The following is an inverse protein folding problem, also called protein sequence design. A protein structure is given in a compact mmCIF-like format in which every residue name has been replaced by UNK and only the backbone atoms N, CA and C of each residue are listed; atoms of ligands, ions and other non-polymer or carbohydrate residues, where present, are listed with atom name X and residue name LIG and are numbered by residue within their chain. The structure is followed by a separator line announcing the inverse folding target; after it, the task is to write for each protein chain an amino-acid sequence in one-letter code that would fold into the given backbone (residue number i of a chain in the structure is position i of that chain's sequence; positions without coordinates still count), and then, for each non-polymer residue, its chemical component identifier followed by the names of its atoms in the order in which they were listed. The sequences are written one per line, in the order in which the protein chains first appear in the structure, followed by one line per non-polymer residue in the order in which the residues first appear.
data_IF_289990521111
#
_entry.id   IF_289990521111
#
_cell.length_a   1.000
_cell.length_b   1.000
_cell.length_c   1.000
_cell.angle_alpha   90.00
_cell.angle_beta   90.00
_cell.angle_gamma   90.00
#
_symmetry.space_group_name_H-M   'P 1'
#
loop_
_entity.id
_entity.type
_entity.pdbx_description
1 polymer ?
#
# COMPACT_ATOMS: atom_id res chain seq x y z
N UNK A 1 -14.67 -19.59 -0.14
CA UNK A 1 -14.22 -17.97 -1.12
C UNK A 1 -13.86 -19.02 -2.46
N UNK A 2 -12.45 -19.80 -2.42
CA UNK A 2 -11.66 -20.29 -3.76
C UNK A 2 -12.93 -20.55 -4.57
N UNK A 3 -13.59 -21.83 -4.16
CA UNK A 3 -14.72 -22.64 -4.79
C UNK A 3 -15.46 -21.54 -5.60
N UNK A 4 -15.83 -20.62 -5.01
CA UNK A 4 -16.85 -19.08 -5.35
C UNK A 4 -16.47 -18.57 -6.83
N UNK A 5 -14.97 -17.92 -5.93
CA UNK A 5 -14.62 -16.64 -7.14
C UNK A 5 -13.34 -17.38 -7.93
N UNK A 6 -12.72 -18.58 -7.60
CA UNK A 6 -11.65 -19.23 -8.47
C UNK A 6 -10.11 -18.61 -7.59
N UNK A 7 -10.34 -17.76 -7.15
CA UNK A 7 -9.26 -16.83 -6.38
C UNK A 7 -9.39 -17.15 -4.64
N UNK A 8 -8.00 -17.06 -4.06
CA UNK A 8 -7.86 -17.20 -2.73
C UNK A 8 -7.71 -15.53 -2.19
N UNK A 9 -7.80 -14.77 -3.34
CA UNK A 9 -7.28 -12.74 -3.15
C UNK A 9 -8.58 -12.61 -2.33
N UNK A 10 -9.30 -12.90 -0.91
CA UNK A 10 -10.44 -12.18 -0.56
C UNK A 10 -9.69 -10.55 -0.21
N UNK A 11 -10.98 -9.99 -0.89
CA UNK A 11 -10.79 -8.74 -0.87
C UNK A 11 -11.24 -8.13 0.89
N UNK A 12 -10.10 -6.80 1.58
CA UNK A 12 -9.72 -6.72 2.37
C UNK A 12 -11.52 -6.24 3.25
N UNK A 13 -12.29 -5.56 2.46
CA UNK A 13 -13.71 -5.19 2.02
C UNK A 13 -14.81 -6.17 2.07
N UNK A 14 -14.50 -7.40 2.12
CA UNK A 14 -15.52 -8.30 1.75
C UNK A 14 -17.24 -8.34 2.11
N UNK A 15 -17.96 -7.78 1.51
CA UNK A 15 -19.19 -7.29 2.35
C UNK A 15 -19.83 -8.44 2.75
N UNK A 16 -20.26 -9.71 1.70
CA UNK A 16 -20.65 -10.92 1.77
C UNK A 16 -20.67 -11.49 3.61
N UNK A 17 -19.32 -11.50 3.47
CA UNK A 17 -18.56 -12.27 5.25
C UNK A 17 -17.07 -11.21 5.08
N UNK A 18 -17.36 -9.75 6.42
CA UNK A 18 -16.89 -9.20 6.64
C UNK A 18 -15.50 -9.44 8.02
N UNK A 19 -16.36 -10.29 8.23
CA UNK A 19 -15.14 -11.32 9.57
C UNK A 19 -14.47 -11.73 8.52
N UNK A 20 -14.79 -12.62 7.64
CA UNK A 20 -13.46 -12.79 6.30
C UNK A 20 -12.52 -12.06 6.20
N UNK A 21 -13.31 -11.15 5.64
CA UNK A 21 -12.41 -10.35 5.33
C UNK A 21 -11.37 -9.57 5.98
N UNK A 22 -11.86 -8.91 7.43
CA UNK A 22 -10.92 -9.10 8.63
C UNK A 22 -9.80 -9.98 8.90
N UNK A 23 -10.13 -11.09 9.20
CA UNK A 23 -9.35 -11.68 9.45
C UNK A 23 -8.47 -12.25 8.52
N UNK A 24 -8.42 -12.34 7.12
CA UNK A 24 -7.46 -12.19 6.09
C UNK A 24 -6.62 -11.09 6.12
N UNK A 25 -6.87 -9.79 6.36
CA UNK A 25 -6.00 -8.90 6.40
C UNK A 25 -5.59 -8.81 7.71
N UNK A 26 -5.93 -9.42 8.39
CA UNK A 26 -4.98 -9.45 10.10
C UNK A 26 -4.16 -10.32 9.71
N UNK A 27 -4.12 -11.71 9.37
CA UNK A 27 -3.08 -13.18 8.62
C UNK A 27 -2.14 -12.14 7.78
N UNK A 28 -2.62 -11.63 6.98
CA UNK A 28 -1.71 -10.41 5.71
C UNK A 28 -0.39 -9.54 6.91
N UNK A 29 -1.23 -8.85 7.61
CA UNK A 29 -0.32 -8.10 8.43
C UNK A 29 0.55 -9.06 9.72
N UNK A 30 0.34 -9.75 10.13
CA UNK A 30 0.59 -10.98 11.34
C UNK A 30 2.24 -11.35 10.07
N UNK A 31 1.83 -11.87 9.22
CA UNK A 31 2.66 -12.15 8.37
C UNK A 31 3.62 -11.04 7.81
N UNK A 32 3.27 -9.66 7.37
CA UNK A 32 3.97 -9.11 7.15
C UNK A 32 5.15 -8.26 8.11
N UNK A 33 4.38 -8.14 9.42
CA UNK A 33 5.44 -8.10 10.76
C UNK A 33 6.38 -8.86 10.92
N UNK A 34 5.82 -10.48 11.00
CA UNK A 34 6.72 -11.37 11.21
C UNK A 34 8.12 -11.26 10.22
N UNK A 35 8.18 -10.96 8.79
CA UNK A 35 8.65 -10.78 7.50
C UNK A 35 9.82 -9.59 8.11
N UNK A 36 8.94 -8.67 8.50
CA UNK A 36 10.00 -7.52 9.07
C UNK A 36 10.74 -7.56 10.51
N UNK A 37 10.74 -8.61 11.21
CA UNK A 37 11.18 -8.79 12.31
C UNK A 37 10.88 -8.36 13.27
N UNK A 38 9.75 -8.37 13.36
CA UNK A 38 8.81 -7.14 13.92
C UNK A 38 8.24 -8.18 15.13
N UNK A 39 7.35 -7.82 16.43
CA UNK A 39 6.55 -8.67 16.97
C UNK A 39 5.16 -9.58 16.47
N UNK A 40 5.16 -10.86 16.36
CA UNK A 40 3.98 -11.20 15.67
C UNK A 40 3.31 -12.76 16.06
N UNK A 41 2.25 -12.58 15.83
CA UNK A 41 1.71 -14.03 16.30
C UNK A 41 1.59 -14.94 14.90
N UNK A 42 1.68 -14.60 14.25
CA UNK A 42 2.53 -15.61 13.00
C UNK A 42 3.42 -16.88 13.26
N UNK A 43 2.97 -17.95 12.96
CA UNK A 43 4.16 -19.10 12.92
C UNK A 43 4.36 -19.92 11.69
N UNK A 44 5.27 -21.04 11.88
CA UNK A 44 5.41 -21.90 10.43
C UNK A 44 3.93 -22.82 10.34
N UNK A 45 3.23 -23.32 11.22
CA UNK A 45 2.31 -24.35 11.15
C UNK A 45 1.07 -23.26 10.36
N UNK A 46 1.22 -22.39 10.83
CA UNK A 46 -0.52 -21.40 9.94
C UNK A 46 0.06 -20.52 8.85
N UNK A 47 1.54 -20.64 8.95
CA UNK A 47 1.79 -20.29 6.76
C UNK A 47 1.51 -22.04 6.20
N UNK A 48 2.07 -22.25 6.81
CA UNK A 48 2.07 -24.05 5.90
C UNK A 48 0.71 -24.44 5.86
N UNK A 49 -0.39 -24.21 6.73
CA UNK A 49 -1.82 -24.12 6.48
C UNK A 49 -2.53 -23.21 5.47
N UNK A 50 -2.00 -21.86 5.70
CA UNK A 50 -2.37 -21.35 4.35
C UNK A 50 -1.88 -21.25 2.84
N UNK A 51 -0.51 -21.78 3.17
CA UNK A 51 0.10 -21.89 1.68
C UNK A 51 -0.67 -23.61 0.81
N UNK A 52 -1.36 -23.93 2.09
CA UNK A 52 -2.10 -25.23 1.59
C UNK A 52 -3.24 -25.13 0.94
N UNK A 53 -3.43 -24.03 1.24
CA UNK A 53 -5.01 -23.50 0.32
C UNK A 53 -4.88 -22.58 -0.65
N UNK A 54 -3.63 -22.29 -1.30
CA UNK A 54 -2.59 -21.62 -2.15
C UNK A 54 -3.45 -19.99 -1.65
N UNK A 55 -2.89 -19.74 -0.42
CA UNK A 55 -3.14 -18.40 0.47
C UNK A 55 -2.19 -17.44 -0.35
N UNK A 56 -2.73 -16.41 -0.91
CA UNK A 56 -1.55 -15.16 -1.25
C UNK A 56 -1.01 -14.46 -0.54
N UNK A 57 0.01 -14.45 0.20
CA UNK A 57 0.87 -13.47 0.47
C UNK A 57 0.78 -12.39 0.14
N UNK A 58 0.27 -11.10 0.72
CA UNK A 58 1.54 -9.88 0.20
C UNK A 58 2.75 -9.98 -0.22
N UNK A 59 3.12 -10.10 -1.59
CA UNK A 59 4.75 -9.67 -1.61
C UNK A 59 5.02 -8.39 -1.33
N UNK A 60 6.51 -8.24 -0.68
CA UNK A 60 6.88 -6.96 0.09
C UNK A 60 6.97 -5.47 -0.73
N UNK A 61 6.39 -6.01 -2.20
CA UNK A 61 5.95 -4.95 -3.35
C UNK A 61 4.65 -4.94 -4.11
N UNK A 62 3.81 -5.60 -3.86
CA UNK A 62 2.54 -5.43 -4.26
C UNK A 62 1.65 -4.88 -3.17
N UNK A 63 2.15 -3.98 -2.75
CA UNK A 63 1.14 -3.34 -2.03
C UNK A 63 0.71 -2.21 -2.78
N UNK A 64 -0.78 -2.03 -2.82
CA UNK A 64 -1.21 -0.67 -2.98
C UNK A 64 -0.52 0.66 -3.37
N UNK A 65 0.34 0.67 -2.32
CA UNK A 65 1.36 2.27 -2.28
C UNK A 65 1.80 2.20 -3.54
N UNK A 66 2.37 0.83 -4.54
CA UNK A 66 3.31 1.64 -6.00
C UNK A 66 2.53 1.64 -6.94
N UNK A 67 1.27 0.92 -6.52
CA UNK A 67 -0.36 1.87 -7.97
C UNK A 67 -0.79 2.71 -7.51
N UNK A 68 -0.76 3.30 -6.23
CA UNK A 68 -1.25 4.35 -5.45
C UNK A 68 0.16 5.59 -6.17
N UNK A 69 1.17 5.20 -5.84
CA UNK A 69 2.21 6.31 -6.43
C UNK A 69 1.93 6.43 -7.89
N UNK A 70 2.51 5.23 -8.75
CA UNK A 70 2.10 5.73 -9.83
C UNK A 70 0.86 6.12 -10.39
N UNK A 71 -0.25 6.22 -9.90
CA UNK A 71 -1.30 6.91 -10.31
C UNK A 71 -0.96 8.26 -10.13
N UNK A 72 -0.39 8.48 -8.89
CA UNK A 72 -0.72 10.04 -8.23
C UNK A 72 0.54 10.65 -9.44
N UNK A 73 1.75 9.83 -9.63
CA UNK A 73 2.53 10.53 -10.68
C UNK A 73 2.22 10.73 -11.82
N UNK A 74 1.32 9.90 -12.40
CA UNK A 74 0.59 9.74 -14.05
C UNK A 74 -0.04 11.54 -13.73
N UNK A 75 -0.72 11.69 -12.69
CA UNK A 75 -1.60 12.64 -12.26
C UNK A 75 -1.03 14.25 -12.33
N UNK A 76 0.50 13.93 -11.65
CA UNK A 76 1.42 15.06 -11.57
C UNK A 76 1.76 15.55 -13.12
N UNK A 77 2.28 14.34 -14.02
CA UNK A 77 2.79 14.82 -15.56
C UNK A 77 1.87 15.06 -16.28
N UNK A 78 0.21 14.94 -15.90
CA UNK A 78 -0.79 15.87 -16.57
C UNK A 78 -0.42 17.05 -16.15
N UNK A 79 -0.67 17.30 -14.94
CA UNK A 79 -0.64 18.78 -14.32
C UNK A 79 0.43 19.81 -14.95
N UNK A 80 1.79 19.05 -14.79
CA UNK A 80 3.00 19.37 -15.45
C UNK A 80 2.71 19.64 -17.36
N UNK A 81 1.76 18.88 -18.07
CA UNK A 81 1.43 19.08 -19.41
C UNK A 81 0.74 20.44 -19.53
N UNK A 82 0.13 20.32 -18.91
CA UNK A 82 -1.06 21.52 -18.75
C UNK A 82 -0.59 23.02 -18.63
N UNK A 83 0.25 22.84 -17.26
CA UNK A 83 0.75 24.09 -16.02
C UNK A 83 1.98 24.45 -16.72
N UNK A 84 3.05 23.67 -17.47
CA UNK A 84 4.33 23.78 -17.50
C UNK A 84 5.02 23.65 -16.14
N UNK A 85 4.71 23.00 -15.24
CA UNK A 85 5.42 23.16 -14.46
C UNK A 85 4.59 21.72 -13.01
N UNK A 86 5.63 21.27 -12.05
CA UNK A 86 5.29 20.33 -11.01
C UNK A 86 5.10 20.76 -9.58
N UNK A 87 4.62 22.37 -9.44
CA UNK A 87 4.39 23.27 -8.61
C UNK A 87 2.93 22.68 -8.29
N UNK A 88 2.60 22.23 -7.97
CA UNK A 88 1.01 21.54 -7.66
C UNK A 88 0.96 22.76 -5.92
N UNK A 89 0.14 23.18 -5.69
CA UNK A 89 -0.08 23.92 -4.33
C UNK A 89 -0.84 22.59 -3.44
N UNK A 90 -0.76 22.63 -2.25
CA UNK A 90 -0.82 21.99 -1.03
C UNK A 90 -2.70 21.99 -1.22
N UNK A 91 -3.03 22.83 -1.29
CA UNK A 91 -4.49 23.15 -1.10
C UNK A 91 -4.56 23.58 -2.99
N UNK A 92 -5.22 22.35 -3.30
CA UNK A 92 -5.18 22.75 -5.22
C UNK A 92 -7.07 21.92 -5.21
N UNK A 93 -7.98 23.00 -5.52
CA UNK A 93 -9.52 22.11 -4.97
C UNK A 93 -9.74 21.60 -6.60
N UNK A 94 -8.87 21.46 -7.74
CA UNK A 94 -9.58 20.61 -9.04
C UNK A 94 -8.36 19.60 -8.66
N UNK A 95 -7.97 19.24 -7.92
CA UNK A 95 -7.00 18.02 -6.88
C UNK A 95 -6.80 17.70 -6.03
N UNK A 96 -7.07 17.61 -5.00
CA UNK A 96 -6.91 18.30 -3.33
C UNK A 96 -5.82 17.23 -3.00
N UNK A 97 -6.20 15.53 -3.71
CA UNK A 97 -5.57 14.60 -3.13
C UNK A 97 -4.03 14.67 -3.71
N UNK A 98 -3.72 15.59 -4.84
CA UNK A 98 -2.55 15.17 -5.72
C UNK A 98 -1.59 16.64 -4.89
N UNK A 99 -2.54 17.74 -5.04
CA UNK A 99 -2.14 18.67 -4.07
C UNK A 99 -0.93 18.36 -2.90
N UNK A 100 -1.83 17.45 -2.15
CA UNK A 100 -1.15 17.15 -0.31
C UNK A 100 -0.15 16.01 -1.35
N UNK A 101 -0.35 14.83 -1.64
CA UNK A 101 0.76 14.29 -2.51
C UNK A 101 1.94 14.93 -2.80
N UNK A 102 1.76 15.76 -3.70
CA UNK A 102 3.18 16.59 -4.17
C UNK A 102 3.71 16.95 -2.62
N UNK A 103 2.79 17.76 -1.72
CA UNK A 103 3.59 18.41 -1.11
C UNK A 103 4.12 16.96 0.10
N UNK A 104 3.86 16.34 0.55
CA UNK A 104 4.45 14.88 1.28
C UNK A 104 5.44 14.62 0.21
N UNK A 105 5.68 14.25 -0.86
CA UNK A 105 6.71 13.83 -1.34
C UNK A 105 8.26 15.14 -1.18
N UNK A 106 7.77 16.34 -0.82
CA UNK A 106 8.50 17.70 -1.15
C UNK A 106 9.25 17.58 0.26
N UNK A 107 8.29 17.06 1.47
CA UNK A 107 8.25 17.13 3.15
C UNK A 107 9.79 15.90 3.00
N UNK A 108 8.99 14.79 2.38
CA UNK A 108 10.05 13.83 2.52
C UNK A 108 11.47 13.76 2.11
N UNK A 109 12.00 14.22 1.08
CA UNK A 109 12.62 15.28 -0.08
C UNK A 109 13.51 16.24 1.24
N UNK A 110 12.90 17.29 2.23
CA UNK A 110 13.38 17.92 2.57
C UNK A 110 14.06 17.28 4.14
N UNK A 111 13.28 16.25 4.57
CA UNK A 111 14.08 15.33 5.66
C UNK A 111 15.41 14.41 5.23
N UNK A 112 15.10 13.92 3.91
CA UNK A 112 15.89 12.94 3.38
C UNK A 112 17.47 14.12 3.40
N UNK A 113 17.36 15.07 3.00
CA UNK A 113 18.40 16.65 2.78
C UNK A 113 18.78 16.67 4.01
N UNK A 114 18.43 16.71 5.31
CA UNK A 114 18.63 16.88 6.42
C UNK A 114 18.91 15.49 7.09
N UNK A 115 19.34 14.83 6.69
CA UNK A 115 19.81 13.15 7.09
C UNK A 115 19.29 12.55 8.10
N UNK A 116 17.80 13.37 8.27
CA UNK A 116 17.09 12.39 9.18
C UNK A 116 16.12 11.52 8.39
N UNK A 117 16.41 9.69 8.54
CA UNK A 117 16.18 8.50 8.43
C UNK A 117 14.39 8.85 7.76
N UNK A 118 14.33 9.02 6.17
CA UNK A 118 13.48 9.67 5.60
C UNK A 118 12.66 7.79 5.21
N UNK A 119 11.45 7.35 4.93
CA UNK A 119 11.18 5.95 4.43
C UNK A 119 11.00 6.04 3.19
N UNK A 120 12.02 6.52 2.22
CA UNK A 120 12.52 6.53 1.22
C UNK A 120 13.86 6.12 0.98
N UNK A 121 14.22 5.36 1.48
CA UNK A 121 15.38 4.21 1.55
C UNK A 121 14.88 3.58 2.43
N UNK A 122 14.23 2.53 1.19
CA UNK A 122 14.26 0.45 1.90
C UNK A 122 13.15 0.05 0.88
#
# INVERSE_FOLDING_TARGET
FHRIHGTTTVPARYPPDPRLGNWVMKQRHQYQSMQKGKTSSMNTERIQLLEGLAFQWPRHKDTLSDKGWHAQFKRLAEFHRIHGTATVPVWYPPDPKLGHWVGKQRYLYQQMQKGETSSMNK
#
